data_IF_336129641329
#
_entry.id   IF_336129641329
#
_cell.length_a   1.000
_cell.length_b   1.000
_cell.length_c   1.000
_cell.angle_alpha   90.00
_cell.angle_beta   90.00
_cell.angle_gamma   90.00
#
_symmetry.space_group_name_H-M   'P 1'
#
loop_
_entity.id
_entity.type
_entity.pdbx_description
1 polymer ?
#
# COMPACT_ATOMS: atom_id res chain seq x y z
N UNK A 1 0.49 -30.65 10.31
CA UNK A 1 1.17 -30.05 9.36
C UNK A 1 1.48 -29.21 8.66
N UNK A 2 -0.09 -28.80 7.96
CA UNK A 2 -0.39 -27.60 7.11
C UNK A 2 -1.10 -26.38 7.77
N UNK A 3 -1.48 -26.77 9.36
CA UNK A 3 -1.31 -25.31 9.96
C UNK A 3 -0.16 -24.28 10.22
N UNK A 4 0.99 -24.94 10.50
CA UNK A 4 2.04 -24.82 10.94
C UNK A 4 2.97 -23.49 9.68
N UNK A 5 2.40 -24.30 7.90
CA UNK A 5 3.01 -23.49 7.12
C UNK A 5 2.19 -22.28 6.74
N UNK A 6 1.02 -21.98 7.40
CA UNK A 6 -0.14 -20.86 7.26
C UNK A 6 0.62 -20.09 8.39
N UNK A 7 0.55 -20.33 9.63
CA UNK A 7 1.29 -19.39 10.49
C UNK A 7 2.62 -18.73 10.57
N UNK A 8 3.82 -19.21 9.86
CA UNK A 8 4.81 -18.70 9.17
C UNK A 8 4.53 -17.79 7.94
N UNK A 9 3.79 -18.44 7.02
CA UNK A 9 3.18 -17.00 6.00
C UNK A 9 2.66 -15.77 6.52
N UNK A 10 1.65 -16.01 7.50
CA UNK A 10 0.85 -14.65 8.49
C UNK A 10 2.00 -13.76 8.95
N UNK A 11 3.03 -14.29 9.52
CA UNK A 11 3.97 -13.55 10.26
C UNK A 11 4.83 -12.96 9.05
N UNK A 12 5.42 -13.53 8.44
CA UNK A 12 5.83 -12.76 7.00
C UNK A 12 5.53 -11.54 6.61
N UNK A 13 4.36 -11.82 6.32
CA UNK A 13 3.64 -10.77 5.87
C UNK A 13 3.21 -9.18 6.70
N UNK A 14 3.45 -9.61 7.84
CA UNK A 14 3.25 -8.70 8.81
C UNK A 14 4.91 -7.74 8.76
N UNK A 15 5.63 -8.32 8.41
CA UNK A 15 6.87 -8.16 8.08
C UNK A 15 7.09 -7.23 6.90
N UNK A 16 6.33 -7.45 6.08
CA UNK A 16 6.62 -6.31 4.52
C UNK A 16 5.61 -5.46 4.99
N UNK A 17 6.37 -4.38 5.70
CA UNK A 17 5.62 -3.37 7.03
C UNK A 17 4.57 -2.02 5.73
N UNK A 18 3.95 -1.84 6.72
CA UNK A 18 3.31 -0.65 6.39
C UNK A 18 3.93 0.65 6.40
N UNK A 19 4.81 0.99 5.33
CA UNK A 19 5.67 2.10 5.31
C UNK A 19 4.70 3.74 5.89
N UNK A 20 4.80 4.43 6.67
CA UNK A 20 3.87 5.57 6.68
C UNK A 20 4.37 6.61 5.56
N UNK A 21 3.48 7.74 5.31
CA UNK A 21 3.68 8.88 4.38
C UNK A 21 5.00 9.43 5.31
N UNK A 22 4.83 9.78 6.30
CA UNK A 22 5.73 10.20 7.43
C UNK A 22 7.00 9.58 7.42
N UNK A 23 7.27 8.47 7.36
CA UNK A 23 8.22 7.76 7.28
C UNK A 23 9.15 7.16 5.52
N UNK A 24 8.09 7.78 4.80
CA UNK A 24 8.78 7.91 3.10
C UNK A 24 9.07 9.31 3.36
N UNK A 25 8.68 10.31 3.68
CA UNK A 25 8.92 11.50 3.17
C UNK A 25 10.84 11.97 4.05
N UNK A 26 11.03 11.03 5.52
CA UNK A 26 12.00 11.00 6.12
C UNK A 26 13.14 10.52 5.22
N UNK A 27 12.76 9.39 4.31
CA UNK A 27 13.52 8.11 3.99
C UNK A 27 14.44 9.26 2.88
N UNK A 28 12.58 10.69 2.03
CA UNK A 28 13.17 11.07 0.88
C UNK A 28 14.14 11.91 1.21
N UNK A 29 14.01 12.81 2.31
CA UNK A 29 15.02 13.85 3.28
C UNK A 29 16.23 13.05 2.82
N UNK A 30 16.34 11.83 3.59
CA UNK A 30 17.69 11.64 3.73
C UNK A 30 18.35 11.31 2.94
N UNK A 31 17.87 10.26 1.49
CA UNK A 31 18.05 10.83 0.04
C UNK A 31 18.52 11.62 -0.32
N UNK A 32 18.08 13.02 -0.56
CA UNK A 32 18.19 14.49 -0.82
C UNK A 32 19.49 14.59 -0.30
N UNK A 33 19.78 14.35 1.44
CA UNK A 33 21.41 14.94 2.15
C UNK A 33 21.97 14.51 1.76
N UNK A 34 21.95 13.12 1.23
CA UNK A 34 23.00 12.19 0.73
C UNK A 34 23.75 12.56 -0.75
N UNK A 35 22.59 12.81 -1.52
CA UNK A 35 22.73 13.77 -2.84
C UNK A 35 24.31 14.78 -2.47
N UNK A 36 24.33 15.69 -1.64
CA UNK A 36 24.52 16.70 -1.12
C UNK A 36 23.72 17.92 -1.46
N UNK A 37 22.82 17.83 -1.29
CA UNK A 37 21.84 19.07 -1.18
C UNK A 37 20.99 19.21 -0.36
N UNK A 38 21.32 20.92 0.22
CA UNK A 38 21.49 21.06 1.72
C UNK A 38 20.25 21.90 2.12
N UNK A 39 19.31 20.89 2.69
CA UNK A 39 17.81 20.91 3.83
C UNK A 39 17.10 22.17 3.54
N UNK A 40 16.15 23.07 3.62
CA UNK A 40 15.65 24.44 3.62
C UNK A 40 16.10 25.31 2.46
N UNK A 41 16.92 24.25 1.12
CA UNK A 41 17.18 25.20 -0.17
C UNK A 41 16.43 25.19 -1.34
N UNK A 42 16.08 25.82 -2.46
CA UNK A 42 15.16 25.33 -3.52
C UNK A 42 15.84 24.25 -4.28
N UNK A 43 17.25 23.86 -4.62
CA UNK A 43 17.88 22.29 -4.48
C UNK A 43 17.34 21.72 -4.07
N UNK A 44 17.47 21.27 -2.57
CA UNK A 44 16.81 20.44 -2.11
C UNK A 44 15.07 20.12 -2.21
N UNK A 45 14.53 21.29 -2.10
CA UNK A 45 12.87 21.08 -2.51
C UNK A 45 12.74 20.47 -4.00
N UNK A 46 13.29 20.51 -5.08
CA UNK A 46 13.33 19.93 -6.31
C UNK A 46 13.54 18.90 -5.77
N UNK A 47 14.67 18.04 -5.39
CA UNK A 47 15.03 16.66 -5.06
C UNK A 47 14.11 16.15 -4.49
N UNK A 48 13.56 16.66 -3.74
CA UNK A 48 12.31 15.93 -2.85
C UNK A 48 11.57 16.02 -3.65
N UNK A 49 10.80 16.68 -4.62
CA UNK A 49 9.64 16.86 -5.43
C UNK A 49 10.08 15.79 -6.69
N UNK A 50 11.00 15.81 -7.12
CA UNK A 50 11.75 15.08 -8.46
C UNK A 50 11.46 13.24 -7.77
N UNK A 51 12.15 13.02 -6.10
CA UNK A 51 11.71 11.74 -6.27
C UNK A 51 10.07 11.45 -5.99
N UNK A 52 9.17 12.09 -5.52
CA UNK A 52 8.08 11.98 -4.79
C UNK A 52 7.11 11.65 -6.44
N UNK A 53 7.71 12.84 -7.60
CA UNK A 53 6.85 12.35 -8.81
C UNK A 53 7.51 11.03 -9.28
N UNK A 54 8.98 10.57 -9.32
CA UNK A 54 9.11 9.33 -9.91
C UNK A 54 8.74 8.03 -9.62
N UNK A 55 8.08 8.00 -7.67
CA UNK A 55 7.72 7.54 -7.26
C UNK A 55 6.42 7.16 -7.50
N UNK A 56 5.99 8.04 -7.86
CA UNK A 56 4.08 8.07 -8.37
C UNK A 56 4.07 7.50 -9.87
N UNK A 57 4.85 7.95 -10.21
CA UNK A 57 4.88 7.42 -11.87
C UNK A 57 5.47 6.24 -11.61
N UNK A 58 6.49 4.86 -11.10
CA UNK A 58 6.79 3.65 -10.48
C UNK A 58 5.48 3.21 -10.31
N UNK A 59 4.38 3.47 -9.26
CA UNK A 59 3.46 3.13 -8.68
C UNK A 59 2.39 3.28 -10.07
N UNK A 60 2.08 4.00 -11.16
CA UNK A 60 1.06 3.77 -11.74
C UNK A 60 1.53 2.93 -12.93
N UNK A 61 3.55 2.88 -13.03
CA UNK A 61 3.64 2.22 -14.05
C UNK A 61 3.46 0.69 -13.38
N UNK A 62 3.18 -0.07 -12.54
CA UNK A 62 3.01 -0.95 -11.58
C UNK A 62 1.80 -1.25 -11.87
N UNK A 63 0.52 -0.47 -11.22
CA UNK A 63 -0.46 -0.45 -11.75
C UNK A 63 -0.44 -1.20 -12.90
N UNK A 64 -0.66 -0.09 -14.27
CA UNK A 64 -0.44 -0.63 -15.47
C UNK A 64 -0.53 -2.14 -16.03
N UNK A 65 0.85 -2.00 -15.28
CA UNK A 65 1.28 -3.43 -15.78
C UNK A 65 0.39 -4.85 -15.34
N UNK A 66 0.03 -4.21 -14.12
CA UNK A 66 -1.15 -5.46 -13.57
C UNK A 66 -2.70 -5.52 -14.40
N UNK A 67 -2.93 -4.20 -14.33
CA UNK A 67 -4.04 -4.00 -15.21
C UNK A 67 -4.25 -4.70 -16.59
N UNK A 68 -2.65 -4.50 -17.38
CA UNK A 68 -2.68 -5.30 -18.72
C UNK A 68 -2.76 -6.56 -18.52
N UNK A 69 -2.35 -7.29 -17.91
CA UNK A 69 -2.23 -8.63 -17.52
C UNK A 69 -3.19 -9.46 -16.92
N UNK A 70 -4.22 -8.71 -16.48
CA UNK A 70 -5.42 -9.21 -16.11
C UNK A 70 -6.64 -8.95 -16.96
N UNK A 71 -6.07 -8.19 -17.76
CA UNK A 71 -7.10 -7.73 -19.10
C UNK A 71 -7.45 -8.83 -19.70
N UNK A 72 -6.13 -9.48 -20.19
CA UNK A 72 -5.90 -10.38 -21.12
C UNK A 72 -6.48 -11.88 -20.57
N UNK A 73 -6.87 -12.07 -19.36
CA UNK A 73 -7.15 -13.37 -18.57
C UNK A 73 -8.94 -12.70 -17.85
N UNK A 74 -9.21 -11.55 -17.93
CA UNK A 74 -10.40 -11.11 -17.26
C UNK A 74 -11.47 -10.88 -18.02
N UNK A 75 -11.46 -11.37 -19.67
CA UNK A 75 -12.57 -10.60 -20.86
C UNK A 75 -13.35 -12.25 -20.97
N UNK A 76 -13.35 -12.83 -19.57
CA UNK A 76 -14.29 -14.13 -19.41
C UNK A 76 -15.16 -14.41 -18.49
N UNK A 77 -15.69 -13.25 -18.12
CA UNK A 77 -16.32 -13.28 -16.71
C UNK A 77 -17.32 -12.32 -16.48
N UNK A 78 -17.78 -11.48 -17.41
CA UNK A 78 -19.05 -10.41 -17.20
C UNK A 78 -20.26 -11.40 -18.43
N UNK A 79 -20.27 -12.20 -17.77
CA UNK A 79 -22.03 -12.49 -18.33
C UNK A 79 -22.52 -13.06 -16.90
N UNK A 80 -22.78 -12.46 -15.82
CA UNK A 80 -23.31 -13.28 -14.61
C UNK A 80 -23.49 -12.13 -13.83
N UNK A 81 -25.23 -11.66 -13.83
CA UNK A 81 -25.70 -10.49 -13.59
C UNK A 81 -25.37 -9.91 -11.71
N UNK A 82 -25.15 -8.47 -11.63
CA UNK A 82 -25.44 -8.21 -9.90
C UNK A 82 -25.16 -8.24 -8.92
N UNK A 83 -23.79 -7.08 -8.68
CA UNK A 83 -23.24 -7.02 -7.20
C UNK A 83 -22.28 -6.31 -7.65
N UNK A 84 -22.09 -5.02 -6.76
CA UNK A 84 -21.17 -3.73 -6.63
C UNK A 84 -20.34 -4.95 -5.37
N UNK A 85 -19.67 -5.82 -5.26
CA UNK A 85 -18.58 -6.33 -3.99
C UNK A 85 -17.88 -5.29 -3.70
N UNK A 86 -17.96 -4.36 -2.92
CA UNK A 86 -17.01 -3.83 -2.20
C UNK A 86 -17.05 -4.59 -0.66
N UNK A 87 -16.17 -5.52 -0.27
CA UNK A 87 -15.85 -6.72 0.51
C UNK A 87 -14.88 -5.79 1.64
N UNK A 88 -15.28 -4.98 1.95
CA UNK A 88 -14.92 -4.31 3.32
C UNK A 88 -15.91 -5.02 4.48
N UNK A 89 -15.16 -6.22 4.73
CA UNK A 89 -15.82 -7.24 5.91
C UNK A 89 -16.80 -6.22 6.97
N UNK A 90 -18.05 -6.46 6.35
CA UNK A 90 -18.91 -5.67 7.37
C UNK A 90 -19.03 -6.72 9.04
N UNK A 91 -18.29 -7.59 8.65
CA UNK A 91 -18.46 -8.65 9.91
C UNK A 91 -16.93 -8.33 10.83
N UNK A 92 -16.62 -7.07 10.75
CA UNK A 92 -15.09 -7.08 11.37
C UNK A 92 -15.54 -5.54 11.59
N UNK A 93 -16.72 -4.86 11.18
CA UNK A 93 -17.27 -3.77 11.55
C UNK A 93 -18.55 -4.11 13.10
N UNK A 94 -18.89 -4.91 12.97
CA UNK A 94 -19.85 -5.48 14.05
C UNK A 94 -18.83 -6.43 15.33
N UNK A 95 -17.84 -6.51 15.17
CA UNK A 95 -17.02 -7.12 16.32
C UNK A 95 -16.43 -5.81 16.85
N UNK A 96 -15.82 -5.09 16.25
CA UNK A 96 -15.15 -3.92 16.84
C UNK A 96 -16.09 -3.42 18.25
N UNK A 97 -17.57 -3.23 17.67
CA UNK A 97 -19.09 -3.08 18.67
C UNK A 97 -19.17 -3.23 19.86
N UNK A 98 -18.26 -4.78 19.94
CA UNK A 98 -18.16 -5.59 21.16
C UNK A 98 -17.18 -5.30 21.67
N UNK A 99 -15.75 -4.82 21.29
CA UNK A 99 -14.69 -4.39 22.49
C UNK A 99 -14.74 -3.10 22.90
N UNK A 100 -15.50 -2.16 22.42
CA UNK A 100 -15.54 -0.31 22.83
C UNK A 100 -16.51 -0.80 24.02
N UNK A 101 -17.53 -2.20 24.72
CA UNK A 101 -18.99 -1.74 25.60
C UNK A 101 -17.96 -2.14 26.63
N UNK A 102 -16.79 -2.81 26.94
CA UNK A 102 -16.45 -3.85 27.73
C UNK A 102 -15.64 -2.57 29.20
N UNK A 103 -15.59 -1.55 29.35
CA UNK A 103 -14.78 -0.45 29.97
C UNK A 103 -16.05 0.11 30.67
N UNK A 104 -16.29 -0.83 31.59
CA UNK A 104 -17.09 -0.14 32.55
C UNK A 104 -17.39 -1.17 33.90
#
# INVERSE_FOLDING_TARGET
>A
MKVLSAMTVCLVALLSGCVSPAEQASMDRTQCSNFGFTPGTDAFAQCMQKTAIHRDEMDVANRNYYASQNAATGSKKDNNKNGLSVSADINAVNAISELLSSDK
#
